data_IF_958470186717
#
_entry.id   IF_958470186717
#
_cell.length_a   1.000
_cell.length_b   1.000
_cell.length_c   1.000
_cell.angle_alpha   90.00
_cell.angle_beta   90.00
_cell.angle_gamma   90.00
#
_symmetry.space_group_name_H-M   'P 1'
#
loop_
_entity.id
_entity.type
_entity.pdbx_description
1 polymer ?
#
# COMPACT_ATOMS: atom_id res chain seq x y z
N UNK A 1 8.83 8.57 -9.26
CA UNK A 1 8.10 7.01 -8.76
C UNK A 1 8.30 6.18 -7.60
N UNK A 2 7.13 5.52 -7.38
CA UNK A 2 6.96 4.93 -5.79
C UNK A 2 8.01 3.83 -5.95
N UNK A 3 8.49 3.54 -4.83
CA UNK A 3 9.49 2.46 -4.80
C UNK A 3 9.35 1.90 -3.72
N UNK A 4 8.26 1.90 -2.80
CA UNK A 4 7.30 0.75 -1.24
C UNK A 4 6.54 1.83 -1.28
N UNK A 5 5.97 0.92 0.02
CA UNK A 5 4.88 1.56 0.91
C UNK A 5 5.25 0.84 2.38
N UNK A 6 5.03 1.60 3.65
CA UNK A 6 5.31 0.63 4.80
C UNK A 6 3.66 1.08 5.42
N UNK A 7 2.92 -0.03 5.62
CA UNK A 7 1.60 -0.18 6.56
C UNK A 7 2.15 0.01 8.20
N UNK A 8 0.77 -0.35 8.82
CA UNK A 8 0.92 -0.62 9.89
C UNK A 8 1.88 -1.85 10.30
N UNK A 9 1.21 -2.66 9.38
CA UNK A 9 1.25 -3.94 9.82
C UNK A 9 3.28 -4.50 10.08
N UNK A 10 3.74 -3.55 8.77
CA UNK A 10 5.25 -3.67 8.26
C UNK A 10 5.51 -3.14 9.63
N UNK A 11 5.06 -1.91 10.07
CA UNK A 11 5.97 -1.13 11.41
C UNK A 11 5.70 -2.13 12.51
N UNK A 12 4.44 -2.88 13.06
CA UNK A 12 4.29 -3.90 13.90
C UNK A 12 4.99 -5.17 13.75
N UNK A 13 5.57 -5.49 12.13
CA UNK A 13 6.46 -6.50 12.62
C UNK A 13 7.79 -6.55 12.61
N UNK A 14 8.38 -4.96 12.62
CA UNK A 14 9.42 -4.23 12.95
C UNK A 14 9.83 -4.49 14.27
N UNK A 15 8.54 -3.72 15.03
CA UNK A 15 8.29 -3.46 16.37
C UNK A 15 8.83 -5.31 17.16
N UNK A 16 8.38 -5.82 16.25
CA UNK A 16 8.01 -7.35 17.34
C UNK A 16 9.46 -8.03 17.19
N UNK A 17 10.71 -7.77 16.06
CA UNK A 17 11.44 -7.81 16.09
C UNK A 17 12.54 -7.63 16.96
N UNK A 18 12.75 -6.56 17.93
CA UNK A 18 13.01 -5.68 18.69
C UNK A 18 14.51 -4.92 18.02
N UNK A 19 14.56 -4.44 17.10
CA UNK A 19 14.84 -3.37 16.44
C UNK A 19 14.86 -2.42 16.93
N UNK A 20 15.73 -1.36 16.34
CA UNK A 20 16.10 -0.08 16.64
C UNK A 20 15.07 0.85 16.08
N UNK A 21 14.10 1.54 16.00
CA UNK A 21 13.58 2.33 15.23
C UNK A 21 14.14 3.55 14.96
N UNK A 22 14.70 3.68 15.40
CA UNK A 22 15.87 5.33 15.74
C UNK A 22 17.02 5.20 14.70
N UNK A 23 17.00 4.22 14.06
CA UNK A 23 18.42 3.32 13.22
C UNK A 23 17.80 2.48 12.27
N UNK A 24 16.75 2.34 11.80
CA UNK A 24 16.08 1.63 11.07
C UNK A 24 15.86 3.02 10.42
N UNK A 25 16.13 3.04 8.62
CA UNK A 25 15.44 3.81 7.47
C UNK A 25 14.04 2.80 6.94
N UNK A 26 13.31 3.88 6.40
CA UNK A 26 12.42 3.23 5.60
C UNK A 26 12.47 2.11 4.93
N UNK A 27 13.48 2.28 3.73
CA UNK A 27 13.70 1.92 2.63
C UNK A 27 14.09 0.27 3.69
N UNK A 28 14.47 0.08 4.47
CA UNK A 28 14.70 -1.17 5.05
C UNK A 28 13.40 -1.80 5.90
N UNK A 29 12.46 -1.06 5.74
CA UNK A 29 11.09 -1.81 6.64
C UNK A 29 10.00 -1.58 4.99
N UNK A 30 10.66 -0.79 3.99
CA UNK A 30 9.32 -0.94 3.27
C UNK A 30 9.00 -2.12 2.15
N UNK A 31 7.70 -2.20 1.90
CA UNK A 31 6.99 -3.41 0.92
C UNK A 31 7.53 -2.85 -0.21
N UNK A 32 8.30 -3.84 -1.20
CA UNK A 32 8.33 -3.69 -2.36
C UNK A 32 8.15 -3.54 -3.69
N UNK A 33 7.14 -5.08 -3.06
CA UNK A 33 6.47 -5.63 -4.12
C UNK A 33 4.77 -5.22 -3.59
N UNK A 34 4.39 -3.81 -3.66
CA UNK A 34 3.00 -3.06 -2.99
C UNK A 34 2.19 -3.60 -4.16
N UNK A 35 0.81 -4.03 -3.84
CA UNK A 35 -0.25 -3.94 -5.29
C UNK A 35 -1.01 -2.35 -5.07
N UNK A 36 -1.10 -2.09 -6.29
CA UNK A 36 -1.57 -0.90 -6.64
C UNK A 36 -2.88 -1.01 -7.88
N UNK A 37 -3.45 0.00 -8.72
CA UNK A 37 -4.53 0.12 -8.81
C UNK A 37 -4.30 1.33 -10.23
N UNK A 38 -4.78 1.23 -11.53
CA UNK A 38 -5.05 2.48 -12.04
C UNK A 38 -5.98 2.92 -12.43
N UNK A 39 -5.96 3.90 -12.30
CA UNK A 39 -7.42 5.19 -12.31
C UNK A 39 -8.12 4.87 -12.89
N UNK A 40 -8.03 3.70 -14.06
CA UNK A 40 -9.16 2.99 -14.52
C UNK A 40 -10.32 2.23 -13.81
N UNK A 41 -9.00 1.57 -13.06
CA UNK A 41 -10.34 0.25 -12.35
C UNK A 41 -11.06 0.89 -11.65
N UNK A 42 -12.48 -0.13 -11.51
CA UNK A 42 -13.38 0.28 -11.13
C UNK A 42 -13.38 0.23 -9.08
N UNK A 43 -14.22 0.64 -8.82
CA UNK A 43 -13.71 0.89 -7.05
C UNK A 43 -14.08 -1.05 -6.49
N UNK A 44 -15.10 -1.32 -7.05
CA UNK A 44 -15.30 -3.22 -6.49
C UNK A 44 -14.01 -3.67 -6.99
N UNK A 45 -14.02 -3.38 -7.98
CA UNK A 45 -12.39 -4.38 -8.39
C UNK A 45 -11.14 -3.86 -7.35
N UNK A 46 -10.71 -2.79 -7.00
CA UNK A 46 -10.07 -2.17 -6.01
C UNK A 46 -10.08 -3.00 -5.05
N UNK A 47 -11.33 -2.57 -3.89
CA UNK A 47 -12.27 -3.36 -2.77
C UNK A 47 -11.55 -4.92 -2.70
N UNK A 48 -12.10 -5.21 -3.78
CA UNK A 48 -11.28 -6.98 -4.18
C UNK A 48 -9.81 -7.17 -4.01
N UNK A 49 -9.06 -6.34 -4.39
CA UNK A 49 -7.87 -6.13 -4.88
C UNK A 49 -6.90 -6.23 -2.91
N UNK A 50 -8.16 -5.06 -2.04
CA UNK A 50 -7.88 -4.73 -0.76
C UNK A 50 -7.78 -5.73 0.22
N UNK A 51 -8.98 -6.94 -0.03
CA UNK A 51 -9.15 -8.02 0.89
C UNK A 51 -8.97 -8.83 0.13
N UNK A 52 -7.62 -9.15 -0.87
CA UNK A 52 -7.39 -10.33 -1.10
C UNK A 52 -6.48 -10.79 -0.73
N UNK A 53 -6.35 -12.20 -0.41
CA UNK A 53 -5.34 -12.93 0.35
C UNK A 53 -5.42 -13.35 2.06
N UNK A 54 -4.60 -13.78 2.16
CA UNK A 54 -4.91 -13.95 3.88
C UNK A 54 -4.24 -12.47 4.74
N UNK A 55 -3.64 -11.13 4.15
CA UNK A 55 -3.61 -9.86 4.95
C UNK A 55 -4.50 -8.98 4.14
N UNK A 56 -5.08 -8.53 4.75
CA UNK A 56 -5.80 -6.83 4.29
C UNK A 56 -4.85 -5.99 3.54
N UNK A 57 -5.15 -5.49 2.55
CA UNK A 57 -4.35 -4.32 2.18
C UNK A 57 -5.62 -2.78 2.58
N UNK A 58 -4.83 -2.13 3.21
CA UNK A 58 -5.92 -0.72 3.38
C UNK A 58 -5.15 0.07 2.45
N UNK A 59 -4.43 0.14 2.01
CA UNK A 59 -3.78 1.23 1.03
C UNK A 59 -3.53 0.88 -0.43
N UNK A 60 -4.12 1.33 -0.93
CA UNK A 60 -3.64 1.18 -2.34
C UNK A 60 -3.38 2.50 -3.78
N UNK A 61 -2.01 2.80 -3.83
CA UNK A 61 -1.83 3.59 -4.47
C UNK A 61 -2.29 3.29 -5.97
N UNK A 62 -2.69 4.76 -6.25
CA UNK A 62 -3.31 4.81 -7.92
C UNK A 62 -2.41 4.87 -8.57
N UNK A 63 -2.09 4.16 -9.43
CA UNK A 63 -0.84 4.70 -10.46
C UNK A 63 -0.90 4.87 -11.91
N UNK A 64 -0.02 5.54 -12.75
CA UNK A 64 -0.68 5.61 -14.04
C UNK A 64 0.74 5.23 -14.80
N UNK A 65 0.44 4.15 -15.63
CA UNK A 65 2.07 3.29 -16.04
C UNK A 65 1.73 2.15 -15.71
N UNK A 66 3.32 0.96 -15.41
CA UNK A 66 3.22 0.14 -15.09
C UNK A 66 3.87 0.25 -14.33
N UNK A 67 4.46 -0.80 -13.25
CA UNK A 67 4.86 -0.89 -11.96
C UNK A 67 6.55 -0.41 -12.12
N UNK A 68 6.74 -0.75 -13.04
CA UNK A 68 8.49 -0.18 -13.65
C UNK A 68 8.47 1.13 -13.79
N UNK A 69 7.44 1.75 -14.50
CA UNK A 69 7.41 3.35 -14.95
C UNK A 69 6.09 3.70 -15.03
N UNK A 70 6.33 4.73 -13.87
CA UNK A 70 4.42 5.24 -13.56
C UNK A 70 5.08 6.07 -13.25
N UNK A 71 3.19 6.46 -12.60
CA UNK A 71 3.52 8.52 -11.89
C UNK A 71 2.27 8.09 -11.00
N UNK A 72 2.40 8.57 -9.46
CA UNK A 72 1.58 8.62 -8.81
C UNK A 72 0.26 9.55 -8.42
N UNK A 73 -0.57 9.06 -8.67
CA UNK A 73 -1.69 10.05 -8.93
C UNK A 73 -2.68 10.38 -7.58
N UNK A 74 -2.59 9.33 -6.95
CA UNK A 74 -3.09 9.47 -5.42
C UNK A 74 -3.20 7.84 -4.84
N UNK A 75 -3.85 8.18 -3.48
CA UNK A 75 -3.97 7.39 -3.14
C UNK A 75 -5.63 6.40 -2.26
N UNK A 76 -5.82 5.18 -2.26
CA UNK A 76 -6.82 4.84 -2.10
C UNK A 76 -6.76 3.91 -0.93
N UNK A 77 -7.60 4.50 0.32
CA UNK A 77 -7.92 3.85 1.39
C UNK A 77 -9.12 3.21 1.57
N UNK A 78 -8.58 1.91 2.57
CA UNK A 78 -10.05 0.81 2.99
C UNK A 78 -10.87 1.51 3.05
N UNK A 79 -10.77 2.78 4.49
CA UNK A 79 -11.67 3.33 4.79
C UNK A 79 -12.44 4.54 4.03
N UNK A 80 -11.83 4.98 2.93
CA UNK A 80 -12.16 5.87 1.59
C UNK A 80 -13.52 5.02 1.25
N UNK A 81 -13.59 3.53 0.51
CA UNK A 81 -14.07 2.95 -0.17
C UNK A 81 -15.23 2.50 0.50
N UNK A 82 -15.33 2.49 1.63
CA UNK A 82 -16.47 1.97 2.67
C UNK A 82 -17.32 3.49 2.90
N UNK A 83 -16.74 4.76 2.95
CA UNK A 83 -17.20 6.23 3.55
C UNK A 83 -18.29 6.35 2.59
N UNK A 84 -19.79 6.57 3.42
CA UNK A 84 -20.76 7.49 2.69
C UNK A 84 -21.18 8.37 2.44
N UNK A 85 -21.43 9.21 1.31
CA UNK A 85 -21.78 10.91 1.80
C UNK A 85 -22.58 10.94 2.34
#
# INVERSE_FOLDING_TARGET
RLIGLITDGDIRRFLQGGQDIDRTTAEQVMCRHFRFIAPECSLGEAIDLMEEGPSQVQVLPVLSGNYENHEVLGLLRLHDAYRRP
#
